data_IF_899385890356
#
_entry.id   IF_899385890356
#
_cell.length_a   1.000
_cell.length_b   1.000
_cell.length_c   1.000
_cell.angle_alpha   90.00
_cell.angle_beta   90.00
_cell.angle_gamma   90.00
#
_symmetry.space_group_name_H-M   'P 1'
#
loop_
_entity.id
_entity.type
_entity.pdbx_description
1 polymer ?
#
# COMPACT_ATOMS: atom_id res chain seq x y z
N UNK A 1 -32.06 -35.12 -16.67
CA UNK A 1 -33.61 -35.31 -16.61
C UNK A 1 -34.38 -34.47 -17.67
N UNK A 2 -35.64 -34.87 -18.61
CA UNK A 2 -36.20 -34.18 -19.43
C UNK A 2 -36.81 -32.80 -18.14
N UNK A 3 -36.80 -31.80 -18.19
CA UNK A 3 -37.63 -31.28 -17.52
C UNK A 3 -39.27 -30.75 -18.41
N UNK A 4 -40.11 -31.47 -17.84
CA UNK A 4 -41.40 -31.19 -18.46
C UNK A 4 -41.93 -29.65 -18.27
N UNK A 5 -42.74 -29.71 -19.00
CA UNK A 5 -43.07 -27.93 -19.42
C UNK A 5 -44.37 -28.26 -18.10
N UNK A 6 -44.68 -29.20 -17.83
CA UNK A 6 -45.69 -29.08 -15.71
C UNK A 6 -44.60 -28.24 -14.93
N UNK A 7 -43.74 -29.45 -14.74
CA UNK A 7 -42.99 -29.37 -13.65
C UNK A 7 -42.37 -27.90 -13.49
N UNK A 8 -42.00 -27.44 -14.46
CA UNK A 8 -41.59 -25.66 -15.36
C UNK A 8 -42.44 -24.78 -13.93
N UNK A 9 -43.97 -25.04 -14.42
CA UNK A 9 -44.95 -24.12 -14.52
C UNK A 9 -45.04 -24.70 -12.84
N UNK A 10 -44.88 -25.27 -11.91
CA UNK A 10 -45.24 -25.92 -10.77
C UNK A 10 -43.70 -25.12 -9.73
N UNK A 11 -43.07 -25.05 -10.62
CA UNK A 11 -41.29 -24.55 -9.56
C UNK A 11 -41.40 -22.94 -10.34
N UNK A 12 -42.49 -22.41 -10.68
CA UNK A 12 -42.25 -20.77 -10.79
C UNK A 12 -42.02 -20.33 -9.62
N UNK A 13 -42.73 -20.55 -8.54
CA UNK A 13 -42.03 -19.66 -6.84
C UNK A 13 -40.73 -20.21 -6.75
N UNK A 14 -40.29 -21.16 -6.47
CA UNK A 14 -39.08 -21.71 -5.58
C UNK A 14 -38.07 -21.38 -7.34
N UNK A 15 -38.31 -21.16 -8.40
CA UNK A 15 -37.72 -20.52 -9.13
C UNK A 15 -37.50 -19.10 -9.15
N UNK A 16 -38.24 -18.38 -8.62
CA UNK A 16 -38.21 -16.55 -8.28
C UNK A 16 -37.89 -16.77 -6.86
N UNK A 17 -37.65 -17.34 -5.91
CA UNK A 17 -36.94 -17.50 -4.87
C UNK A 17 -35.38 -17.59 -4.97
N UNK A 18 -35.38 -18.60 -5.59
CA UNK A 18 -33.49 -18.72 -6.23
C UNK A 18 -32.83 -17.66 -7.10
N UNK A 19 -33.80 -17.29 -7.73
CA UNK A 19 -33.77 -15.98 -8.51
C UNK A 19 -33.52 -14.98 -7.60
N UNK A 20 -34.24 -14.67 -6.65
CA UNK A 20 -33.73 -13.48 -5.52
C UNK A 20 -32.84 -13.67 -4.74
N UNK A 21 -32.87 -15.16 -4.51
CA UNK A 21 -31.51 -15.31 -3.66
C UNK A 21 -30.27 -15.19 -4.50
N UNK A 22 -30.04 -15.69 -5.44
CA UNK A 22 -29.14 -15.30 -6.73
C UNK A 22 -28.73 -14.01 -6.67
N UNK A 23 -29.75 -12.70 -6.79
CA UNK A 23 -29.86 -11.32 -6.97
C UNK A 23 -29.42 -10.71 -5.44
N UNK A 24 -29.48 -11.29 -4.57
CA UNK A 24 -28.87 -10.69 -3.29
C UNK A 24 -27.61 -11.53 -3.02
N UNK A 25 -27.26 -12.45 -3.68
CA UNK A 25 -25.82 -12.63 -3.75
C UNK A 25 -24.73 -11.85 -4.50
N UNK A 26 -25.57 -11.42 -5.48
CA UNK A 26 -24.79 -10.68 -6.51
C UNK A 26 -24.63 -9.05 -6.37
N UNK A 27 -25.94 -8.59 -5.14
CA UNK A 27 -25.94 -7.47 -4.77
C UNK A 27 -24.94 -7.61 -3.82
N UNK A 28 -25.27 -8.82 -2.46
CA UNK A 28 -24.01 -8.71 -1.68
C UNK A 28 -23.14 -7.79 -1.60
N UNK A 29 -22.65 -7.25 -0.23
CA UNK A 29 -21.24 -6.61 -1.17
C UNK A 29 -20.02 -7.36 -1.10
N UNK A 30 -19.39 -7.32 -2.07
CA UNK A 30 -18.20 -8.27 -1.98
C UNK A 30 -17.45 -8.96 -1.19
N UNK A 31 -17.86 -10.05 -0.47
CA UNK A 31 -16.97 -10.81 0.48
C UNK A 31 -15.43 -10.23 0.11
N UNK A 32 -14.81 -9.43 1.10
CA UNK A 32 -13.44 -8.62 0.91
C UNK A 32 -13.29 -7.43 1.43
N UNK A 33 -14.62 -6.58 1.70
CA UNK A 33 -14.34 -5.34 1.59
C UNK A 33 -14.66 -5.28 3.66
N UNK A 34 -13.63 -4.89 4.14
CA UNK A 34 -13.77 -4.60 6.00
C UNK A 34 -14.47 -3.79 6.11
N UNK A 35 -15.40 -3.64 6.72
CA UNK A 35 -16.91 -2.57 6.97
C UNK A 35 -15.84 -1.34 8.05
N UNK A 36 -15.12 -1.80 8.40
CA UNK A 36 -14.13 -0.66 9.53
C UNK A 36 -13.07 0.13 8.77
N UNK A 37 -13.22 0.13 7.86
CA UNK A 37 -12.26 0.74 6.78
C UNK A 37 -13.11 2.11 5.96
N UNK A 38 -12.88 3.16 6.32
CA UNK A 38 -13.65 4.51 5.40
C UNK A 38 -12.60 4.64 4.29
N UNK A 39 -13.38 4.90 2.85
CA UNK A 39 -13.14 5.68 2.10
C UNK A 39 -13.93 6.74 1.48
N UNK A 40 -12.77 7.88 0.69
CA UNK A 40 -13.29 8.81 0.13
C UNK A 40 -13.61 9.06 -0.77
N UNK A 41 -15.50 9.09 -1.01
CA UNK A 41 -16.10 8.80 -2.56
C UNK A 41 -15.75 10.12 -3.17
N UNK A 42 -15.88 9.33 -4.35
CA UNK A 42 -15.08 10.78 -5.74
C UNK A 42 -16.01 10.82 -6.31
N UNK A 43 -16.63 12.05 -6.19
CA UNK A 43 -17.75 12.17 -7.70
C UNK A 43 -17.41 11.83 -9.00
N UNK A 44 -18.02 10.93 -9.80
CA UNK A 44 -17.22 10.19 -11.20
C UNK A 44 -17.58 11.85 -11.92
N UNK A 45 -18.50 12.51 -11.91
CA UNK A 45 -18.76 13.22 -13.10
C UNK A 45 -17.13 14.81 -12.74
N UNK A 46 -17.34 15.02 -11.53
CA UNK A 46 -16.20 16.15 -11.27
C UNK A 46 -14.82 15.73 -10.71
N UNK A 47 -14.76 14.98 -10.92
CA UNK A 47 -13.42 13.78 -10.08
C UNK A 47 -13.26 14.28 -8.93
N UNK A 48 -13.95 14.92 -7.82
CA UNK A 48 -13.40 15.52 -6.62
C UNK A 48 -14.34 14.77 -5.81
N UNK A 49 -13.70 14.21 -4.73
CA UNK A 49 -13.94 13.79 -3.19
C UNK A 49 -13.30 15.32 -1.94
N UNK A 50 -14.26 15.13 -1.24
CA UNK A 50 -13.94 16.05 0.30
C UNK A 50 -14.78 15.31 1.33
N UNK A 51 -13.77 15.08 2.52
CA UNK A 51 -14.63 15.14 3.46
C UNK A 51 -13.61 15.63 4.88
N UNK A 52 -13.75 15.79 5.93
CA UNK A 52 -13.35 16.71 7.29
C UNK A 52 -13.01 15.58 7.80
N UNK A 53 -11.74 15.18 8.58
CA UNK A 53 -11.76 14.34 9.17
C UNK A 53 -10.73 14.76 10.31
N UNK A 54 -10.38 13.85 11.36
CA UNK A 54 -9.69 14.11 12.64
C UNK A 54 -8.67 12.92 12.71
N UNK A 55 -7.21 13.01 12.81
CA UNK A 55 -6.93 11.96 13.30
C UNK A 55 -6.75 11.11 14.63
N UNK A 56 -6.65 10.45 14.91
CA UNK A 56 -7.10 10.22 16.61
C UNK A 56 -5.53 9.40 17.36
N UNK A 57 -5.63 9.44 18.30
CA UNK A 57 -4.44 9.13 19.18
C UNK A 57 -3.85 7.72 18.53
N UNK A 58 -2.84 6.79 19.64
CA UNK A 58 -2.73 5.88 19.55
C UNK A 58 -3.98 5.01 20.40
N UNK A 59 -4.03 3.24 20.13
CA UNK A 59 -5.53 2.75 20.33
C UNK A 59 -4.65 2.05 21.80
N UNK A 60 -5.54 1.95 22.42
CA UNK A 60 -5.21 1.05 23.97
C UNK A 60 -4.09 0.52 23.55
N UNK A 61 -3.11 0.38 24.82
CA UNK A 61 -1.89 -0.70 24.56
C UNK A 61 -1.23 -0.72 23.11
N UNK A 62 -0.63 0.09 22.40
CA UNK A 62 -0.23 0.96 21.43
C UNK A 62 0.49 2.21 21.33
N UNK A 63 1.65 2.39 21.26
CA UNK A 63 1.80 3.77 21.33
C UNK A 63 2.48 4.22 20.58
N UNK A 64 2.16 4.30 18.70
CA UNK A 64 2.34 4.91 17.76
C UNK A 64 0.65 4.70 16.78
N UNK A 65 0.30 6.32 16.42
CA UNK A 65 -0.96 6.09 15.88
C UNK A 65 -1.33 5.51 14.48
N UNK A 66 -0.48 5.11 13.95
CA UNK A 66 -0.54 4.15 12.85
C UNK A 66 0.51 3.03 12.19
N UNK A 67 0.04 1.97 11.40
CA UNK A 67 0.28 0.53 11.46
C UNK A 67 1.11 1.33 9.72
N UNK A 68 2.27 0.88 9.61
CA UNK A 68 2.57 1.06 8.70
C UNK A 68 2.98 -0.82 7.75
N UNK A 69 2.45 -0.52 6.57
CA UNK A 69 2.18 -1.82 5.81
C UNK A 69 2.63 -1.62 4.32
N UNK A 70 3.94 -2.81 3.83
CA UNK A 70 4.11 -2.72 2.53
C UNK A 70 3.43 -3.73 1.78
N UNK A 71 2.77 -3.84 0.65
CA UNK A 71 2.14 -4.71 -0.06
C UNK A 71 2.74 -4.57 -1.24
N UNK A 72 2.61 -5.87 -2.71
CA UNK A 72 2.67 -6.03 -3.50
C UNK A 72 1.46 -6.33 -3.97
N UNK A 73 1.04 -5.55 -5.41
CA UNK A 73 -0.41 -5.11 -6.05
C UNK A 73 -0.02 -4.83 -7.77
N UNK A 74 0.07 -6.11 -8.85
CA UNK A 74 0.17 -6.49 -9.79
C UNK A 74 -0.53 -7.20 -10.93
N UNK A 75 -0.61 -7.28 -12.33
CA UNK A 75 -1.16 -8.01 -12.71
C UNK A 75 -0.04 -8.63 -13.49
N UNK A 76 0.56 -10.02 -13.26
CA UNK A 76 1.30 -11.01 -14.15
C UNK A 76 1.09 -11.17 -16.00
N UNK A 77 1.96 -11.43 -16.77
CA UNK A 77 1.62 -11.88 -18.15
C UNK A 77 0.58 -12.75 -18.27
N UNK A 78 0.43 -13.59 -17.66
CA UNK A 78 -0.91 -14.56 -17.95
C UNK A 78 -2.08 -13.72 -17.48
N UNK A 79 -2.86 -12.53 -16.70
CA UNK A 79 -3.64 -11.77 -16.56
C UNK A 79 -4.13 -12.48 -14.79
N UNK A 80 -3.42 -13.12 -14.30
CA UNK A 80 -3.82 -13.06 -12.84
C UNK A 80 -2.82 -12.17 -12.16
N UNK A 81 -3.68 -11.31 -11.16
CA UNK A 81 -3.82 -10.89 -10.03
C UNK A 81 -2.84 -11.31 -8.95
N UNK A 82 -1.43 -10.82 -8.51
CA UNK A 82 -0.67 -10.66 -7.54
C UNK A 82 -1.36 -9.94 -6.31
N UNK A 83 -1.44 -10.39 -5.19
CA UNK A 83 -2.14 -8.80 -4.23
C UNK A 83 -1.74 -9.53 -2.76
N UNK A 84 -0.75 -9.00 -2.11
CA UNK A 84 -0.16 -9.93 -1.36
C UNK A 84 0.71 -8.78 0.12
N UNK A 85 0.31 -8.98 1.03
CA UNK A 85 1.54 -8.35 1.66
C UNK A 85 2.64 -8.60 1.94
N UNK A 86 3.49 -7.86 1.85
CA UNK A 86 5.11 -7.67 1.66
C UNK A 86 5.36 -8.16 3.34
N UNK A 87 6.51 -9.53 3.35
CA UNK A 87 7.02 -9.94 4.43
C UNK A 87 7.83 -8.54 4.77
N UNK A 88 8.70 -8.03 4.36
CA UNK A 88 9.65 -6.79 4.41
C UNK A 88 8.88 -5.66 5.59
N UNK A 89 7.79 -5.79 5.70
CA UNK A 89 6.95 -5.24 6.66
C UNK A 89 7.66 -5.07 8.23
N UNK A 90 8.06 -6.93 8.39
CA UNK A 90 7.97 -7.18 9.68
C UNK A 90 9.76 -7.35 9.09
N UNK A 91 10.65 -6.93 10.15
CA UNK A 91 12.43 -6.90 10.15
C UNK A 91 12.69 -7.97 10.50
N UNK A 92 13.66 -7.84 8.92
CA UNK A 92 14.67 -8.89 8.24
C UNK A 92 14.18 -10.10 7.57
N UNK A 93 12.67 -9.85 7.03
CA UNK A 93 11.45 -10.96 6.93
C UNK A 93 12.14 -10.70 4.69
N UNK A 94 12.75 -12.17 4.55
CA UNK A 94 12.91 -11.76 2.73
C UNK A 94 11.65 -12.14 2.03
N UNK A 95 11.04 -11.29 0.87
CA UNK A 95 10.56 -10.86 0.16
C UNK A 95 10.52 -11.73 -1.42
N UNK A 96 9.96 -12.89 -1.89
CA UNK A 96 10.70 -13.24 -2.94
C UNK A 96 10.29 -12.42 -4.05
N UNK A 97 9.10 -11.33 -4.24
CA UNK A 97 8.51 -10.81 -5.65
C UNK A 97 9.99 -9.35 -5.05
N UNK A 98 9.65 -8.99 -3.95
CA UNK A 98 11.32 -7.62 -3.66
C UNK A 98 12.63 -8.21 -4.14
N UNK A 99 13.32 -9.61 -3.99
CA UNK A 99 14.25 -10.17 -4.50
C UNK A 99 14.50 -9.89 -5.93
N UNK A 100 13.47 -10.60 -6.13
CA UNK A 100 13.41 -10.73 -7.76
C UNK A 100 13.54 -9.06 -8.41
N UNK A 101 12.60 -8.03 -7.89
CA UNK A 101 12.48 -6.80 -8.65
C UNK A 101 13.65 -6.37 -8.69
N UNK A 102 14.90 -6.41 -7.28
CA UNK A 102 16.04 -6.29 -7.34
C UNK A 102 17.21 -6.58 -7.83
N UNK A 103 16.70 -8.09 -9.09
CA UNK A 103 17.92 -8.32 -9.55
C UNK A 103 17.53 -7.94 -10.72
N UNK A 104 16.39 -8.07 -11.09
CA UNK A 104 15.69 -7.01 -12.56
C UNK A 104 16.49 -5.89 -12.69
N UNK A 105 16.14 -4.80 -11.34
CA UNK A 105 16.99 -3.44 -11.33
C UNK A 105 18.12 -3.14 -12.10
N UNK A 106 18.98 -4.44 -11.29
CA UNK A 106 20.49 -4.45 -11.50
C UNK A 106 21.12 -5.03 -12.85
N UNK A 107 20.11 -5.32 -13.50
CA UNK A 107 20.14 -6.23 -14.48
C UNK A 107 20.86 -5.07 -16.06
N UNK A 108 21.10 -3.94 -15.81
CA UNK A 108 21.15 -3.38 -16.46
C UNK A 108 20.10 -2.90 -17.71
N UNK A 109 19.15 -3.76 -18.04
CA UNK A 109 18.26 -3.82 -19.25
C UNK A 109 17.21 -3.04 -18.20
N UNK A 110 16.65 -1.70 -19.51
CA UNK A 110 15.53 -0.95 -18.97
C UNK A 110 14.04 -2.15 -19.16
N UNK A 111 14.25 -3.34 -20.17
CA UNK A 111 12.76 -3.31 -19.70
C UNK A 111 12.47 -4.61 -18.66
N UNK A 112 13.58 -4.79 -18.28
CA UNK A 112 13.82 -5.54 -16.91
C UNK A 112 13.57 -4.57 -15.37
N UNK A 113 13.95 -3.20 -15.84
CA UNK A 113 13.63 -2.17 -15.11
C UNK A 113 12.17 -1.87 -14.92
N UNK A 114 11.61 -2.06 -16.30
CA UNK A 114 10.23 -1.36 -16.33
C UNK A 114 9.30 -2.62 -15.48
N UNK A 115 9.66 -3.81 -15.90
CA UNK A 115 9.12 -4.98 -15.18
C UNK A 115 9.11 -5.02 -13.60
N UNK A 116 10.61 -4.51 -12.94
CA UNK A 116 10.78 -3.92 -11.79
C UNK A 116 9.50 -2.91 -11.20
N UNK A 117 9.31 -2.11 -11.79
CA UNK A 117 8.88 -0.73 -11.27
C UNK A 117 7.02 -1.01 -11.06
N UNK A 118 6.79 -1.80 -11.90
CA UNK A 118 5.24 -2.63 -12.14
C UNK A 118 5.54 -3.45 -11.14
N UNK A 119 5.81 -4.21 -10.78
CA UNK A 119 5.86 -4.73 -9.58
C UNK A 119 6.23 -4.21 -8.17
N UNK A 120 6.69 -2.95 -8.24
CA UNK A 120 7.14 -2.23 -6.97
C UNK A 120 6.02 -2.75 -5.52
N UNK A 121 6.81 -2.66 -4.24
CA UNK A 121 5.89 -2.94 -2.90
C UNK A 121 5.32 -1.12 -2.93
N UNK A 122 3.78 -1.31 -2.85
CA UNK A 122 3.55 0.09 -1.89
C UNK A 122 3.19 0.31 -0.54
N UNK A 123 4.01 1.37 -0.02
CA UNK A 123 3.76 1.42 1.42
C UNK A 123 1.93 2.34 1.43
N UNK A 124 1.79 1.59 2.75
CA UNK A 124 0.30 2.75 2.86
C UNK A 124 0.44 2.56 4.36
N UNK A 125 0.00 3.36 5.05
CA UNK A 125 -0.53 3.70 6.47
C UNK A 125 -1.79 3.28 6.88
N UNK A 126 -2.49 3.11 8.24
CA UNK A 126 -3.48 2.75 8.36
C UNK A 126 -3.16 3.56 10.03
N UNK A 127 -4.49 4.65 10.28
CA UNK A 127 -4.32 4.57 11.45
C UNK A 127 -6.18 5.32 11.93
N UNK A 128 -6.61 5.19 12.92
CA UNK A 128 -7.71 5.45 13.46
C UNK A 128 -8.46 7.24 12.79
N UNK A 129 -9.24 7.27 12.69
CA UNK A 129 -9.86 8.71 12.54
C UNK A 129 -11.76 8.49 12.78
N UNK A 130 -12.10 9.72 13.24
CA UNK A 130 -13.20 10.17 13.38
C UNK A 130 -13.76 11.12 12.10
N UNK A 131 -14.80 10.86 11.64
CA UNK A 131 -15.20 11.35 10.65
C UNK A 131 -16.20 12.80 10.62
N UNK A 132 -15.74 14.12 10.63
CA UNK A 132 -16.09 15.10 11.44
C UNK A 132 -17.15 15.56 10.31
N UNK A 133 -16.82 15.71 8.87
CA UNK A 133 -17.69 15.51 7.98
C UNK A 133 -17.89 14.93 6.50
N UNK A 134 -18.80 13.80 6.65
CA UNK A 134 -18.50 13.33 4.97
C UNK A 134 -19.80 13.59 3.94
N UNK A 135 -20.06 14.57 3.15
CA UNK A 135 -20.88 14.81 2.49
C UNK A 135 -21.54 13.99 1.34
N UNK A 136 -21.01 13.07 1.69
CA UNK A 136 -21.05 11.94 0.50
C UNK A 136 -21.71 10.86 1.02
N UNK A 137 -21.73 10.53 2.64
CA UNK A 137 -22.34 9.58 3.38
C UNK A 137 -22.37 10.34 4.92
N UNK A 138 -23.49 11.12 5.08
CA UNK A 138 -23.75 12.18 6.29
C UNK A 138 -23.86 11.29 7.28
N UNK A 139 -24.42 9.86 7.13
CA UNK A 139 -24.16 9.00 8.18
C UNK A 139 -22.87 8.37 8.92
N UNK A 140 -21.74 8.57 8.48
CA UNK A 140 -20.33 8.49 8.67
C UNK A 140 -20.11 9.17 9.90
N UNK A 141 -20.97 10.06 9.87
CA UNK A 141 -20.28 11.66 11.35
C UNK A 141 -20.56 11.23 12.48
N UNK A 142 -19.13 11.78 12.90
CA UNK A 142 -18.97 11.10 14.60
C UNK A 142 -18.52 9.89 14.90
N UNK A 143 -18.32 9.40 13.79
CA UNK A 143 -18.07 7.51 13.85
C UNK A 143 -16.34 7.78 13.56
N UNK A 144 -15.85 6.40 13.98
CA UNK A 144 -14.55 5.88 14.03
C UNK A 144 -14.33 5.07 13.23
N UNK A 145 -13.55 5.14 12.44
CA UNK A 145 -12.98 4.18 11.17
C UNK A 145 -11.23 4.39 11.27
N UNK A 146 -10.93 3.03 10.46
CA UNK A 146 -9.82 3.25 9.91
C UNK A 146 -9.58 3.66 8.67
N UNK A 147 -8.79 4.45 8.66
CA UNK A 147 -8.27 4.86 6.90
C UNK A 147 -6.91 4.24 6.51
N UNK A 148 -7.05 3.94 5.17
CA UNK A 148 -5.62 3.44 4.57
C UNK A 148 -4.89 4.52 4.09
N UNK A 149 -3.83 5.49 3.98
CA UNK A 149 -3.70 6.50 3.10
C UNK A 149 -2.41 6.30 2.64
N UNK A 150 -1.44 7.05 1.86
CA UNK A 150 -0.27 6.76 1.20
C UNK A 150 0.76 7.63 1.64
N UNK A 151 2.38 8.16 1.03
CA UNK A 151 3.01 8.83 1.89
C UNK A 151 2.66 9.96 1.46
N UNK A 152 2.15 10.84 0.66
CA UNK A 152 1.84 11.99 0.55
C UNK A 152 0.90 12.78 1.48
N UNK A 153 0.04 11.75 2.25
CA UNK A 153 -0.96 11.93 3.18
C UNK A 153 -0.42 12.09 4.23
N UNK A 154 0.86 10.70 4.53
CA UNK A 154 1.65 10.72 6.09
C UNK A 154 2.52 11.94 5.56
N UNK A 155 3.29 12.47 4.59
CA UNK A 155 3.72 13.20 4.89
C UNK A 155 3.64 14.73 5.15
N UNK A 156 2.65 15.16 4.71
CA UNK A 156 1.63 16.29 5.45
C UNK A 156 1.29 15.73 6.89
N UNK A 157 1.14 15.09 7.89
CA UNK A 157 1.38 14.35 9.12
C UNK A 157 2.71 14.61 9.85
N UNK A 158 3.60 14.62 9.22
CA UNK A 158 5.24 14.65 9.22
C UNK A 158 5.35 15.96 9.21
N UNK A 159 4.81 16.63 7.68
CA UNK A 159 5.61 18.16 8.06
C UNK A 159 4.62 19.15 9.11
N UNK A 160 3.50 18.80 9.95
CA UNK A 160 3.38 19.11 11.17
C UNK A 160 3.53 18.99 12.32
N UNK A 161 4.01 17.87 12.55
CA UNK A 161 5.04 17.27 13.19
C UNK A 161 6.00 17.94 13.78
N UNK A 162 6.73 18.11 12.44
CA UNK A 162 8.31 18.77 12.42
C UNK A 162 8.34 19.68 11.33
N UNK A 163 8.19 21.17 11.72
CA UNK A 163 7.85 22.14 10.73
C UNK A 163 9.23 22.13 9.64
N UNK A 164 9.08 22.55 8.56
CA UNK A 164 10.66 22.81 8.17
C UNK A 164 10.86 23.92 8.47
N UNK A 165 9.90 24.61 8.35
CA UNK A 165 10.40 26.86 8.64
C UNK A 165 9.93 26.84 9.64
N UNK A 166 10.96 27.99 10.52
CA UNK A 166 11.43 28.02 11.99
C UNK A 166 10.26 28.93 12.92
N UNK A 167 9.27 29.74 11.85
CA UNK A 167 8.04 30.12 12.04
C UNK A 167 6.85 29.51 12.40
N UNK A 168 6.70 28.37 11.68
CA UNK A 168 6.06 27.40 11.89
C UNK A 168 5.59 26.73 13.67
N UNK A 169 4.84 26.42 14.05
CA UNK A 169 4.65 25.49 15.21
C UNK A 169 4.48 24.55 14.98
N UNK A 170 5.03 23.81 15.67
CA UNK A 170 4.59 22.17 15.44
C UNK A 170 3.16 21.86 16.29
N UNK A 171 2.57 21.07 15.69
CA UNK A 171 0.99 20.54 16.34
C UNK A 171 1.00 18.76 15.86
N UNK A 172 0.25 18.25 17.34
CA UNK A 172 0.07 17.23 17.22
C UNK A 172 -0.78 16.96 16.21
N UNK A 173 -1.31 16.16 14.80
CA UNK A 173 -2.55 15.96 14.87
C UNK A 173 -3.25 14.91 15.43
N UNK A 174 -2.92 13.99 15.95
CA UNK A 174 -3.13 12.91 16.21
C UNK A 174 -3.85 13.35 18.29
N UNK A 175 -3.71 14.61 18.50
CA UNK A 175 -4.03 15.05 20.03
C UNK A 175 -5.88 15.12 19.87
N UNK A 176 -6.04 15.04 21.09
CA UNK A 176 -7.71 15.08 21.30
C UNK A 176 -7.82 16.87 21.84
N UNK A 177 -7.15 17.38 22.57
CA UNK A 177 -6.99 18.66 22.96
C UNK A 177 -6.55 19.84 21.75
N UNK A 178 -5.41 19.62 21.36
CA UNK A 178 -4.44 20.53 20.84
C UNK A 178 -4.27 20.26 19.01
N UNK A 179 -5.21 19.06 18.43
CA UNK A 179 -4.42 18.14 17.70
C UNK A 179 -5.44 19.42 16.73
N UNK A 180 -5.16 18.86 15.15
CA UNK A 180 -5.64 19.14 14.26
C UNK A 180 -6.42 18.31 13.40
N UNK A 181 -7.84 19.10 12.64
CA UNK A 181 -8.51 18.42 11.60
C UNK A 181 -8.06 18.48 10.41
N UNK A 182 -8.16 17.63 9.42
CA UNK A 182 -7.45 17.14 8.10
C UNK A 182 -8.59 17.14 7.02
N UNK A 183 -8.61 18.41 6.73
CA UNK A 183 -9.45 18.89 5.14
C UNK A 183 -9.01 17.73 4.07
N UNK A 184 -9.36 16.33 3.97
CA UNK A 184 -9.03 16.05 2.75
C UNK A 184 -9.79 15.85 1.82
N UNK A 185 -8.94 16.31 0.57
CA UNK A 185 -9.86 16.68 -0.66
C UNK A 185 -8.86 16.05 -1.59
N UNK A 186 -9.77 15.31 -2.61
CA UNK A 186 -9.12 13.78 -3.61
C UNK A 186 -9.59 14.77 -4.96
N UNK A 187 -8.82 14.83 -5.94
CA UNK A 187 -8.95 15.28 -7.06
C UNK A 187 -8.45 14.49 -8.41
N UNK A 188 -9.04 14.44 -9.38
CA UNK A 188 -8.52 13.56 -10.27
C UNK A 188 -7.47 14.13 -11.50
N UNK A 189 -6.54 13.44 -11.37
CA UNK A 189 -5.42 14.68 -11.80
C UNK A 189 -5.00 13.17 -13.53
N UNK A 190 -4.61 13.97 -14.44
CA UNK A 190 -4.38 13.03 -15.34
C UNK A 190 -4.86 11.19 -15.55
N UNK A 191 -5.88 11.07 -15.16
CA UNK A 191 -6.61 9.84 -14.35
C UNK A 191 -6.16 9.36 -12.88
N UNK A 192 -5.32 9.70 -12.04
CA UNK A 192 -4.89 9.43 -10.76
C UNK A 192 -5.05 10.52 -10.00
N UNK A 193 -5.27 9.84 -8.70
CA UNK A 193 -6.23 10.47 -7.56
C UNK A 193 -4.98 11.54 -6.96
N UNK A 194 -5.34 12.89 -6.78
CA UNK A 194 -4.39 13.48 -5.91
C UNK A 194 -5.05 14.60 -4.82
N UNK A 195 -3.79 14.51 -4.18
CA UNK A 195 -4.64 15.02 -2.46
C UNK A 195 -3.21 16.19 -2.30
N UNK A 196 -2.92 17.29 -3.28
CA UNK A 196 -2.00 18.19 -2.98
C UNK A 196 -2.68 19.08 -2.10
N UNK A 197 -4.46 19.12 -2.70
CA UNK A 197 -5.31 20.35 -1.88
C UNK A 197 -5.43 19.51 -0.55
N UNK A 198 -5.35 18.56 -0.09
CA UNK A 198 -5.40 17.92 1.57
C UNK A 198 -4.57 19.08 2.32
N UNK A 199 -5.14 19.64 3.48
CA UNK A 199 -4.48 20.46 4.90
C UNK A 199 -4.97 19.91 5.62
N UNK A 200 -4.29 20.51 7.27
CA UNK A 200 -4.40 20.40 8.22
C UNK A 200 -5.46 21.78 8.25
N UNK A 201 -6.09 21.75 9.40
CA UNK A 201 -6.37 23.03 9.94
C UNK A 201 -5.95 23.90 11.19
N UNK A 202 -6.76 25.04 11.67
CA UNK A 202 -5.47 25.27 13.08
C UNK A 202 -5.78 24.40 13.95
N UNK A 203 -4.98 24.22 15.21
CA UNK A 203 -5.13 23.66 16.41
C UNK A 203 -6.35 23.50 17.15
N UNK A 204 -7.22 22.84 17.69
CA UNK A 204 -8.48 22.55 17.94
C UNK A 204 -8.85 21.77 18.83
N UNK A 205 -9.73 21.90 19.75
CA UNK A 205 -10.19 20.68 20.55
C UNK A 205 -11.06 19.86 20.62
N UNK A 206 -11.04 18.51 20.04
CA UNK A 206 -12.09 17.84 20.00
C UNK A 206 -13.31 17.56 20.84
N UNK A 207 -14.32 17.72 20.37
CA UNK A 207 -15.96 17.63 21.40
C UNK A 207 -15.17 18.89 22.59
N UNK A 208 -15.51 20.17 22.19
CA UNK A 208 -14.83 21.43 22.81
C UNK A 208 -15.43 21.22 24.45
N UNK A 209 -14.59 20.18 25.33
CA UNK A 209 -15.12 20.18 27.12
C UNK A 209 -16.12 19.09 27.41
N UNK A 210 -15.67 18.07 26.54
CA UNK A 210 -16.81 17.15 26.59
C UNK A 210 -15.12 15.73 26.74
N UNK A 211 -15.19 15.65 27.71
CA UNK A 211 -13.65 14.89 27.76
C UNK A 211 -14.01 13.20 28.22
N UNK A 212 -15.66 12.97 28.51
CA UNK A 212 -16.46 11.62 28.52
C UNK A 212 -16.35 11.26 27.06
N UNK A 213 -17.14 12.33 26.12
CA UNK A 213 -17.12 12.34 24.15
C UNK A 213 -15.32 11.21 23.77
N UNK A 214 -14.68 12.23 24.24
CA UNK A 214 -13.29 12.00 24.21
C UNK A 214 -12.96 10.06 24.23
N UNK A 215 -12.89 10.24 25.54
CA UNK A 215 -12.91 8.97 26.10
C UNK A 215 -13.83 7.83 25.12
N UNK A 216 -14.90 7.69 25.11
CA UNK A 216 -15.65 7.13 24.30
C UNK A 216 -15.11 6.82 22.73
N UNK A 217 -14.48 7.95 22.60
CA UNK A 217 -14.30 7.72 20.95
C UNK A 217 -12.49 7.19 20.80
N UNK A 218 -12.15 7.62 21.81
CA UNK A 218 -10.36 6.76 21.84
C UNK A 218 -11.19 5.23 22.35
N UNK A 219 -11.46 4.57 23.04
CA UNK A 219 -12.18 3.15 23.40
C UNK A 219 -12.98 2.67 22.67
N UNK A 220 -13.14 3.52 21.07
CA UNK A 220 -13.76 2.87 20.10
C UNK A 220 -12.94 2.19 19.05
N UNK A 221 -11.88 2.93 19.02
CA UNK A 221 -10.54 2.78 18.28
C UNK A 221 -10.12 1.22 18.36
N UNK A 222 -9.81 1.00 16.99
CA UNK A 222 -9.46 -0.12 16.56
C UNK A 222 -7.92 -0.88 16.49
N UNK A 223 -7.42 -1.78 16.70
CA UNK A 223 -6.16 -2.41 17.09
C UNK A 223 -5.37 -1.85 15.50
N UNK A 224 -4.28 -1.15 15.80
CA UNK A 224 -2.89 -1.35 14.60
C UNK A 224 -2.48 -1.84 14.61
N UNK A 225 -1.69 -2.95 15.30
CA UNK A 225 -1.38 -3.77 15.48
C UNK A 225 -1.74 -4.90 14.47
N UNK A 226 -2.88 -5.23 14.38
CA UNK A 226 -3.51 -6.39 14.25
C UNK A 226 -3.14 -6.22 13.06
N UNK A 227 -2.69 -5.34 12.07
CA UNK A 227 -2.46 -4.77 10.74
C UNK A 227 -0.69 -5.75 10.12
N UNK A 228 -0.09 -6.37 11.08
CA UNK A 228 1.69 -6.04 11.39
C UNK A 228 1.37 -7.34 12.23
N UNK A 229 1.07 -7.95 12.38
CA UNK A 229 0.93 -9.55 12.92
C UNK A 229 1.67 -10.47 12.42
N UNK A 230 2.53 -11.36 12.45
CA UNK A 230 3.06 -12.35 11.74
C UNK A 230 1.82 -13.42 10.79
N UNK A 231 0.81 -13.41 11.36
CA UNK A 231 -0.34 -13.87 10.88
C UNK A 231 -1.24 -13.65 9.40
N UNK A 232 -0.58 -11.84 9.34
CA UNK A 232 -1.19 -11.30 8.26
C UNK A 232 -0.27 -11.69 7.05
N UNK A 233 0.71 -12.56 7.00
CA UNK A 233 1.76 -12.26 6.07
C UNK A 233 1.68 -14.04 5.79
N UNK A 234 1.78 -14.34 4.50
CA UNK A 234 2.59 -15.77 3.78
C UNK A 234 3.58 -15.73 4.08
N UNK A 235 4.13 -17.02 4.12
CA UNK A 235 5.67 -17.49 4.45
C UNK A 235 6.04 -17.18 3.10
N UNK A 236 7.32 -17.57 2.99
CA UNK A 236 8.09 -17.14 1.99
C UNK A 236 7.60 -18.29 0.43
N UNK A 237 7.19 -19.68 0.88
CA UNK A 237 6.91 -20.61 0.15
C UNK A 237 6.24 -20.69 -0.68
N UNK A 238 5.19 -20.06 -0.24
CA UNK A 238 3.91 -19.67 -0.15
C UNK A 238 3.55 -18.44 -1.46
N UNK A 239 3.99 -17.74 -0.93
CA UNK A 239 4.30 -16.40 -1.78
C UNK A 239 5.15 -16.23 -3.27
N UNK A 240 6.20 -17.14 -3.50
CA UNK A 240 6.60 -18.14 -4.42
C UNK A 240 5.90 -19.04 -5.09
N UNK A 241 5.50 -20.09 -4.38
CA UNK A 241 4.56 -20.50 -5.75
C UNK A 241 3.29 -19.51 -6.12
N UNK A 242 2.32 -18.34 -5.67
CA UNK A 242 1.67 -17.60 -5.88
C UNK A 242 2.36 -16.71 -6.89
N UNK A 243 3.61 -16.25 -6.76
CA UNK A 243 4.35 -15.60 -7.46
C UNK A 243 4.45 -15.87 -9.28
N UNK A 244 5.08 -17.17 -8.63
CA UNK A 244 5.09 -18.47 -9.96
C UNK A 244 3.93 -18.31 -10.66
N UNK A 245 2.75 -18.90 -10.26
CA UNK A 245 1.43 -18.49 -10.56
C UNK A 245 0.97 -17.45 -11.22
N UNK A 246 1.20 -16.25 -10.64
CA UNK A 246 0.92 -14.95 -11.60
C UNK A 246 1.98 -14.99 -12.66
N UNK A 247 2.95 -15.11 -12.85
CA UNK A 247 4.14 -15.34 -14.09
C UNK A 247 3.59 -16.32 -14.90
N UNK A 248 2.69 -17.15 -14.99
CA UNK A 248 2.51 -18.05 -15.57
C UNK A 248 2.87 -18.92 -15.91
N UNK A 249 3.93 -19.81 -14.97
CA UNK A 249 3.95 -21.12 -14.72
C UNK A 249 3.42 -22.70 -13.90
N UNK A 250 3.16 -23.10 -14.34
CA UNK A 250 2.65 -24.26 -14.05
C UNK A 250 3.27 -24.59 -12.82
N UNK A 251 3.05 -24.85 -12.01
CA UNK A 251 3.33 -25.32 -10.56
C UNK A 251 4.75 -26.52 -10.78
N UNK A 252 4.27 -27.66 -11.25
CA UNK A 252 5.19 -28.60 -11.62
C UNK A 252 6.28 -28.87 -12.61
N UNK A 253 6.73 -27.95 -13.24
CA UNK A 253 7.47 -28.16 -14.09
C UNK A 253 8.62 -26.87 -13.88
N UNK A 254 9.34 -26.32 -12.91
CA UNK A 254 10.11 -25.36 -12.72
C UNK A 254 10.61 -25.68 -11.13
N UNK A 255 11.74 -25.70 -11.43
CA UNK A 255 12.81 -26.17 -10.20
C UNK A 255 12.66 -25.14 -9.10
N UNK A 256 11.94 -25.09 -7.71
CA UNK A 256 11.89 -24.67 -6.72
C UNK A 256 13.14 -23.42 -7.09
N UNK A 257 12.42 -22.02 -6.76
CA UNK A 257 13.54 -20.87 -6.77
C UNK A 257 14.38 -20.95 -5.89
N UNK A 258 14.28 -21.88 -4.73
CA UNK A 258 15.54 -21.99 -4.02
C UNK A 258 16.71 -23.03 -4.67
N UNK A 259 16.15 -23.84 -5.74
CA UNK A 259 17.43 -24.75 -6.33
C UNK A 259 18.07 -24.03 -7.19
N UNK A 260 17.15 -22.71 -7.81
CA UNK A 260 18.00 -21.76 -8.60
C UNK A 260 18.83 -20.65 -8.17
N UNK A 261 18.54 -20.40 -6.93
CA UNK A 261 19.58 -19.83 -5.95
C UNK A 261 20.35 -20.63 -5.67
N UNK A 262 20.33 -21.42 -5.07
CA UNK A 262 21.43 -22.17 -4.75
C UNK A 262 22.59 -22.90 -5.96
N UNK A 263 21.66 -23.10 -7.29
CA UNK A 263 22.79 -23.78 -8.59
C UNK A 263 23.28 -22.40 -9.02
N UNK A 264 23.04 -20.94 -8.67
CA UNK A 264 23.18 -19.56 -9.03
C UNK A 264 25.03 -19.56 -7.92
N UNK A 265 24.53 -19.86 -6.59
CA UNK A 265 24.98 -19.31 -5.58
C UNK A 265 26.51 -20.75 -5.86
N UNK A 266 26.11 -21.16 -6.40
CA UNK A 266 27.69 -22.85 -6.99
C UNK A 266 28.03 -22.75 -7.85
N UNK A 267 27.83 -21.69 -8.96
CA UNK A 267 28.97 -21.28 -10.26
C UNK A 267 30.03 -20.76 -9.65
N UNK A 268 31.19 -21.14 -10.12
CA UNK A 268 32.63 -20.56 -9.60
C UNK A 268 32.76 -19.09 -10.20
N UNK A 269 32.91 -18.39 -9.43
CA UNK A 269 32.87 -17.01 -9.91
C UNK A 269 34.38 -17.13 -11.18
N UNK A 270 34.00 -16.35 -12.35
CA UNK A 270 35.10 -16.57 -13.13
C UNK A 270 36.68 -15.53 -12.86
N UNK A 271 37.57 -16.23 -12.61
CA UNK A 271 39.15 -15.51 -12.26
C UNK A 271 39.15 -15.54 -13.48
N UNK A 272 39.08 -13.43 -13.49
CA UNK A 272 40.01 -12.79 -14.39
C UNK A 272 41.36 -13.70 -14.82
N UNK A 273 41.91 -13.59 -15.63
CA UNK A 273 43.28 -14.41 -16.25
C UNK A 273 44.33 -13.65 -14.97
N UNK A 274 45.56 -13.61 -15.10
CA UNK A 274 46.63 -13.03 -14.82
C UNK A 274 47.16 -12.02 -16.07
N UNK A 275 47.26 -10.64 -16.26
CA UNK A 275 47.67 -9.71 -17.01
C UNK A 275 49.31 -9.85 -16.22
N UNK A 276 50.36 -10.25 -16.75
CA UNK A 276 51.89 -9.77 -15.95
C UNK A 276 52.41 -8.39 -16.35
N UNK A 277 52.67 -7.78 -15.15
CA UNK A 277 53.64 -6.44 -15.40
C UNK A 277 53.21 -5.37 -14.58
N UNK A 278 53.84 -5.10 -13.34
CA UNK A 278 54.80 -5.30 -13.10
C UNK A 278 55.16 -4.25 -11.79
N UNK A 279 55.96 -4.76 -10.77
CA UNK A 279 56.69 -3.98 -9.43
C UNK A 279 56.16 -2.50 -9.45
N UNK A 280 56.20 -2.08 -7.89
CA UNK A 280 56.83 -1.69 -7.08
C UNK A 280 55.73 -0.99 -5.51
N UNK A 281 56.45 -1.30 -4.40
CA UNK A 281 56.08 -1.05 -3.53
C UNK A 281 55.85 0.49 -2.89
N UNK A 282 54.67 0.06 -2.00
CA UNK A 282 55.09 0.42 -0.64
C UNK A 282 53.79 0.52 0.30
N UNK A 283 53.95 0.42 1.47
CA UNK A 283 53.42 0.30 2.46
C UNK A 283 51.91 0.82 2.88
N UNK A 284 50.94 0.11 4.01
CA UNK A 284 50.52 0.77 4.88
C UNK A 284 48.99 1.94 4.96
N UNK A 285 48.02 0.89 4.63
CA UNK A 285 46.88 1.64 5.89
C UNK A 285 45.96 0.76 5.87
N UNK A 286 45.04 0.07 6.81
CA UNK A 286 43.67 -0.44 7.07
C UNK A 286 42.93 0.69 7.04
N UNK A 287 42.14 0.52 6.44
CA UNK A 287 40.59 1.18 6.02
C UNK A 287 39.84 -0.10 5.73
N UNK A 288 38.64 0.40 6.83
CA UNK A 288 37.54 -0.41 6.57
C UNK A 288 36.55 -0.31 5.65
N UNK A 289 35.71 -1.29 5.10
CA UNK A 289 35.22 -1.58 4.23
C UNK A 289 34.16 -1.09 4.42
N UNK A 290 33.67 0.13 3.82
CA UNK A 290 32.05 0.73 3.47
C UNK A 290 30.91 -0.26 3.64
N UNK A 291 29.92 -0.31 4.32
CA UNK A 291 28.60 -1.30 4.31
C UNK A 291 27.93 -0.79 3.04
N UNK A 292 27.13 -1.13 2.42
CA UNK A 292 26.16 -0.87 1.12
C UNK A 292 25.38 -0.27 1.92
N UNK A 293 24.79 1.29 0.89
CA UNK A 293 24.29 1.97 1.51
C UNK A 293 23.08 1.51 0.81
N UNK A 294 21.93 1.12 1.47
CA UNK A 294 20.59 1.31 0.87
C UNK A 294 20.00 2.96 0.03
N UNK A 295 20.12 2.77 -1.38
CA UNK A 295 19.93 3.61 -1.90
C UNK A 295 17.96 3.37 -1.73
N UNK A 296 17.92 4.50 -0.88
CA UNK A 296 16.37 4.69 -1.09
C UNK A 296 16.24 5.48 -2.02
N UNK A 297 15.05 5.19 -3.42
CA UNK A 297 14.78 5.78 -4.39
C UNK A 297 13.94 6.59 -3.91
N UNK A 298 13.81 8.04 -4.17
CA UNK A 298 13.31 8.74 -4.44
C UNK A 298 11.86 8.25 -4.82
N UNK A 299 10.73 8.55 -4.34
CA UNK A 299 9.20 8.41 -5.12
C UNK A 299 8.82 9.72 -6.30
N UNK A 300 9.60 11.11 -5.52
CA UNK A 300 9.41 12.26 -6.34
C UNK A 300 10.13 12.45 -7.97
N UNK A 301 11.51 12.01 -7.90
CA UNK A 301 12.04 11.94 -8.93
C UNK A 301 11.07 10.94 -10.26
N UNK A 302 10.41 10.00 -9.44
CA UNK A 302 9.87 9.33 -11.12
C UNK A 302 8.22 9.28 -11.36
N UNK A 303 7.91 10.40 -10.56
CA UNK A 303 6.86 11.35 -10.85
C UNK A 303 6.95 12.05 -12.09
N UNK A 304 7.79 13.03 -11.49
CA UNK A 304 8.71 13.25 -12.64
C UNK A 304 9.07 13.00 -14.23
N UNK A 305 9.53 11.77 -14.20
CA UNK A 305 10.34 11.06 -15.30
C UNK A 305 9.18 10.86 -15.86
N UNK A 306 7.82 10.21 -15.33
CA UNK A 306 6.63 9.86 -16.21
C UNK A 306 5.72 10.86 -16.99
N UNK A 307 5.79 12.38 -15.71
CA UNK A 307 5.42 13.06 -16.85
C UNK A 307 5.71 13.53 -17.96
N UNK A 308 7.32 13.88 -17.87
CA UNK A 308 7.75 13.97 -18.73
C UNK A 308 7.80 13.09 -20.11
N UNK A 309 7.59 11.53 -19.91
CA UNK A 309 7.47 10.86 -20.88
C UNK A 309 6.08 11.37 -21.67
N UNK A 310 5.07 10.97 -20.74
CA UNK A 310 3.91 11.65 -21.31
C UNK A 310 3.85 12.41 -21.88
N UNK A 311 4.76 13.77 -21.54
CA UNK A 311 4.51 15.48 -22.23
C UNK A 311 4.95 14.78 -23.70
N UNK A 312 6.43 14.11 -23.71
CA UNK A 312 7.03 13.85 -24.89
C UNK A 312 6.09 13.22 -26.10
N UNK A 313 5.22 12.42 -25.83
CA UNK A 313 4.13 11.66 -26.67
C UNK A 313 3.32 12.82 -27.06
N UNK A 314 2.35 13.43 -26.52
CA UNK A 314 1.66 14.35 -27.09
C UNK A 314 2.20 15.59 -28.28
N UNK A 315 3.30 15.73 -28.33
CA UNK A 315 3.92 16.93 -28.93
C UNK A 315 4.53 16.33 -30.10
N UNK A 316 4.16 15.27 -30.67
CA UNK A 316 4.71 14.10 -32.31
C UNK A 316 3.45 14.31 -33.17
N UNK A 317 2.24 14.66 -32.70
CA UNK A 317 1.32 14.77 -33.50
C UNK A 317 0.66 16.37 -34.28
#
# INVERSE_FOLDING_TARGET
MATNFTSLRNSRKSLLAKLADEVKKNTAPRRGADERFWKLIVDPKTGIGYAKLRFLPAPKDEDIPWAKLWSHGFQGPAGSWFIENCPTTLDGRPCPVCKENNRLWNSGVERDKEVARSRKRKLTYISNILIIEDPSNPENNGKTFLYKYGKKIHDKVMELLEPQFPDQQPANPFDLWEGCDFKLKAQKVAGYQNYDKAEFTDPSELFVGDDAQKEKTWEAEFSLSEFIKEDQFKNFEDLVKRFQRSLGGDVEDRLTAGEVIERESRLPIPTPAPTAKAAEARATKSVAAPKPKEVEVNEDEEEDDVKKFFASVIDED
#
